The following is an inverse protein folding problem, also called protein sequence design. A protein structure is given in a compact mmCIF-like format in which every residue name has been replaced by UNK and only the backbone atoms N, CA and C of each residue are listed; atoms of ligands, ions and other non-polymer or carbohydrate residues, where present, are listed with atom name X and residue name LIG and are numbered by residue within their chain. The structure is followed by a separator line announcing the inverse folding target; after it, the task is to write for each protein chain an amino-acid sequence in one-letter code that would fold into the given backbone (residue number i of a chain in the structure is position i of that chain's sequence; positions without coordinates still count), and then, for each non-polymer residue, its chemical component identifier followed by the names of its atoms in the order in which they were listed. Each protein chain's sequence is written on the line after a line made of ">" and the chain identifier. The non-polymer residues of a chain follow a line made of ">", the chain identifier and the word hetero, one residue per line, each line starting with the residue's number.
data_IF_517142765618
#
_entry.id   IF_517142765618
#
_cell.length_a   1.000
_cell.length_b   1.000
_cell.length_c   1.000
_cell.angle_alpha   90.00
_cell.angle_beta   90.00
_cell.angle_gamma   90.00
#
_symmetry.space_group_name_H-M   'P 1'
#
loop_
_entity.id
_entity.type
_entity.pdbx_description
1 polymer ?
#
# COMPACT_ATOMS: atom_id res chain seq x y z
N UNK A 1 2.55 29.96 -9.70
CA UNK A 1 1.75 29.02 -10.29
C UNK A 1 1.08 28.08 -9.31
N UNK A 2 -0.43 27.75 -8.85
CA UNK A 2 -1.35 26.73 -8.23
C UNK A 2 -1.22 25.04 -9.04
N UNK A 3 -0.48 24.63 -8.34
CA UNK A 3 -0.21 23.33 -8.64
C UNK A 3 -0.70 21.86 -7.95
N UNK A 4 -1.87 23.07 -7.26
CA UNK A 4 -3.44 21.69 -7.06
C UNK A 4 -4.28 21.90 -8.04
N UNK A 5 -4.17 22.60 -9.10
CA UNK A 5 -5.58 23.17 -10.07
C UNK A 5 -4.67 21.88 -11.21
N UNK A 6 -6.01 21.44 -11.42
CA UNK A 6 -6.48 20.13 -12.71
C UNK A 6 -7.08 20.26 -13.85
N UNK A 7 -6.58 20.74 -15.08
CA UNK A 7 -6.84 21.42 -16.47
C UNK A 7 -7.38 20.43 -17.04
N UNK A 8 -7.92 20.77 -18.04
CA UNK A 8 -8.81 19.68 -19.20
C UNK A 8 -8.37 20.53 -20.74
N UNK A 9 -7.49 19.78 -21.37
CA UNK A 9 -6.95 19.58 -22.26
C UNK A 9 -7.15 19.21 -23.52
N UNK A 10 -7.51 19.97 -24.63
CA UNK A 10 -8.07 19.74 -26.03
C UNK A 10 -7.25 20.67 -27.05
N UNK A 11 -7.81 19.93 -28.18
CA UNK A 11 -7.03 20.49 -29.44
C UNK A 11 -8.20 21.34 -29.98
N UNK A 12 -8.17 22.31 -30.61
CA UNK A 12 -8.63 23.11 -31.24
C UNK A 12 -9.72 21.88 -33.05
N UNK A 13 -10.51 21.86 -32.98
CA UNK A 13 -11.70 20.95 -33.30
C UNK A 13 -11.39 21.78 -35.50
N UNK A 14 -10.64 23.23 -35.37
CA UNK A 14 -10.18 23.38 -36.64
C UNK A 14 -9.10 22.64 -37.25
N UNK A 15 -9.13 21.84 -38.21
CA UNK A 15 -8.03 21.01 -39.00
C UNK A 15 -7.32 21.99 -39.43
N UNK A 16 -7.04 23.47 -39.59
CA UNK A 16 -6.09 24.54 -39.65
C UNK A 16 -5.68 25.03 -38.29
N UNK A 17 -5.46 24.76 -37.54
CA UNK A 17 -5.58 25.35 -36.15
C UNK A 17 -4.73 24.40 -35.11
N UNK A 18 -3.79 24.42 -35.14
CA UNK A 18 -3.32 23.54 -33.99
C UNK A 18 -3.20 24.32 -32.50
N UNK A 19 -3.41 24.61 -31.99
CA UNK A 19 -3.95 25.43 -30.61
C UNK A 19 -4.22 24.69 -30.36
N UNK A 20 -4.02 24.53 -28.73
CA UNK A 20 -4.61 23.52 -27.10
C UNK A 20 -5.07 25.05 -26.72
N UNK A 21 -6.47 24.50 -26.11
CA UNK A 21 -7.26 24.82 -25.62
C UNK A 21 -7.04 24.30 -23.93
N UNK A 22 -6.67 25.18 -22.98
CA UNK A 22 -6.99 24.73 -21.77
C UNK A 22 -8.29 25.60 -20.92
N UNK A 23 -8.48 24.68 -19.77
CA UNK A 23 -9.70 25.18 -19.05
C UNK A 23 -9.12 25.19 -17.69
N UNK A 24 -9.49 25.31 -16.48
CA UNK A 24 -9.35 24.85 -15.60
C UNK A 24 -10.44 24.30 -14.88
N UNK A 25 -10.26 23.37 -14.25
CA UNK A 25 -11.58 22.61 -13.17
C UNK A 25 -11.94 23.47 -11.82
N UNK A 26 -11.32 24.17 -11.64
CA UNK A 26 -11.93 25.60 -10.78
C UNK A 26 -13.07 26.60 -11.84
N UNK A 27 -12.75 26.72 -12.76
CA UNK A 27 -13.50 28.00 -13.55
C UNK A 27 -15.21 26.66 -14.39
N UNK A 28 -14.66 25.45 -14.16
CA UNK A 28 -15.71 24.82 -14.52
C UNK A 28 -16.93 24.84 -13.84
N UNK A 29 -16.83 25.46 -12.24
CA UNK A 29 -17.90 25.01 -10.94
C UNK A 29 -18.50 23.84 -10.97
N UNK A 30 -18.92 22.90 -9.45
CA UNK A 30 -19.29 22.03 -9.55
C UNK A 30 -20.61 21.40 -10.29
N UNK A 31 -21.50 21.80 -10.84
CA UNK A 31 -22.42 21.51 -11.99
C UNK A 31 -22.03 20.96 -13.22
N UNK A 32 -21.72 19.55 -13.10
CA UNK A 32 -21.32 18.11 -14.18
C UNK A 32 -22.57 18.49 -15.35
N UNK A 33 -22.94 19.73 -15.70
CA UNK A 33 -23.74 19.96 -16.73
C UNK A 33 -23.39 21.07 -18.15
N UNK A 34 -22.57 21.86 -17.88
CA UNK A 34 -22.57 22.89 -18.47
C UNK A 34 -21.52 22.31 -19.91
N UNK A 35 -22.22 22.28 -21.09
CA UNK A 35 -21.44 22.21 -22.24
C UNK A 35 -21.25 23.63 -22.38
N UNK A 36 -20.03 24.26 -21.87
CA UNK A 36 -19.66 25.31 -22.49
C UNK A 36 -18.37 25.38 -22.92
N UNK A 37 -19.31 26.32 -24.09
CA UNK A 37 -18.45 26.51 -25.82
C UNK A 37 -17.41 27.15 -25.49
N UNK A 38 -16.49 26.65 -25.90
CA UNK A 38 -14.86 27.18 -25.82
C UNK A 38 -14.17 27.78 -27.41
N UNK A 39 -14.28 29.12 -27.02
CA UNK A 39 -13.97 29.39 -28.36
C UNK A 39 -12.52 29.61 -28.20
N UNK A 40 -11.83 29.30 -29.53
CA UNK A 40 -10.65 29.15 -29.73
C UNK A 40 -10.19 30.54 -29.59
N UNK A 41 -8.96 31.10 -29.23
CA UNK A 41 -8.59 32.58 -29.34
C UNK A 41 -7.93 32.92 -30.68
N UNK A 42 -7.51 32.13 -30.88
CA UNK A 42 -6.96 32.32 -32.45
C UNK A 42 -7.56 32.18 -33.78
N UNK A 43 -8.19 31.30 -33.91
CA UNK A 43 -8.88 30.80 -35.20
C UNK A 43 -10.64 31.12 -35.06
N UNK A 44 -11.36 31.18 -33.78
CA UNK A 44 -12.58 31.75 -33.03
C UNK A 44 -13.49 30.88 -32.93
N UNK A 45 -12.68 29.43 -33.49
CA UNK A 45 -13.66 28.44 -33.79
C UNK A 45 -14.39 27.74 -32.46
N UNK A 46 -15.72 27.77 -32.45
CA UNK A 46 -16.07 27.17 -30.83
C UNK A 46 -16.16 26.08 -31.10
N UNK A 47 -15.66 25.39 -29.80
CA UNK A 47 -15.33 24.01 -29.53
C UNK A 47 -16.72 23.37 -28.47
N UNK A 48 -17.22 23.11 -29.24
CA UNK A 48 -18.58 21.83 -28.12
C UNK A 48 -18.14 20.45 -27.67
N UNK A 49 -16.98 20.43 -26.79
CA UNK A 49 -16.58 19.82 -26.53
C UNK A 49 -17.17 18.96 -24.95
N UNK A 50 -17.89 17.87 -24.83
CA UNK A 50 -17.96 17.32 -23.62
C UNK A 50 -16.47 17.47 -22.45
N UNK A 51 -16.75 18.78 -21.88
CA UNK A 51 -15.54 18.77 -20.83
C UNK A 51 -14.83 17.87 -20.22
N UNK A 52 -15.80 16.52 -19.42
CA UNK A 52 -16.14 15.89 -18.86
C UNK A 52 -14.95 14.56 -19.59
N UNK A 53 -14.72 14.17 -20.94
CA UNK A 53 -14.00 13.47 -21.24
C UNK A 53 -12.68 13.82 -22.01
N UNK A 54 -12.78 15.66 -21.78
CA UNK A 54 -11.31 15.71 -21.99
C UNK A 54 -10.51 15.05 -21.10
N UNK A 55 -9.19 14.87 -21.55
CA UNK A 55 -7.84 14.36 -20.89
C UNK A 55 -7.62 15.32 -19.22
N UNK A 56 -7.37 14.69 -18.29
CA UNK A 56 -7.12 15.97 -17.08
C UNK A 56 -5.50 15.97 -17.18
N UNK A 57 -4.93 17.37 -17.23
CA UNK A 57 -3.89 17.22 -16.73
C UNK A 57 -3.16 18.52 -15.17
N UNK A 58 -2.24 18.18 -14.89
CA UNK A 58 -1.66 18.81 -13.94
C UNK A 58 -0.24 19.33 -13.84
N UNK A 59 0.33 20.67 -13.79
CA UNK A 59 1.47 20.87 -13.18
C UNK A 59 2.20 20.65 -12.29
N UNK A 60 3.57 20.00 -12.41
CA UNK A 60 4.67 19.07 -11.64
C UNK A 60 4.94 20.80 -10.92
N UNK A 61 5.51 20.23 -9.33
CA UNK A 61 5.63 21.63 -8.31
C UNK A 61 7.05 21.51 -8.59
N UNK A 62 7.62 20.34 -9.50
CA UNK A 62 9.55 20.18 -9.56
C UNK A 62 9.76 20.44 -10.84
N UNK A 63 9.53 19.55 -11.52
CA UNK A 63 9.54 20.22 -13.19
C UNK A 63 8.64 21.02 -13.92
N UNK A 64 7.55 21.36 -13.50
CA UNK A 64 7.26 22.73 -13.59
C UNK A 64 6.15 22.13 -15.15
N UNK A 65 6.63 21.14 -15.52
CA UNK A 65 5.77 20.08 -17.04
C UNK A 65 4.30 20.28 -16.92
N UNK A 66 3.39 20.37 -17.58
CA UNK A 66 2.60 20.11 -18.01
C UNK A 66 2.01 18.89 -18.30
N UNK A 67 1.81 17.74 -17.25
CA UNK A 67 1.67 16.20 -17.40
C UNK A 67 0.17 15.45 -17.29
N UNK A 68 -0.49 14.62 -18.10
CA UNK A 68 -1.46 13.96 -17.52
C UNK A 68 -1.33 13.50 -16.12
N UNK A 69 -2.63 13.46 -15.48
CA UNK A 69 -3.21 13.84 -13.41
C UNK A 69 -2.84 12.40 -13.76
N UNK A 70 -2.76 11.25 -14.60
CA UNK A 70 -2.55 9.69 -14.50
C UNK A 70 -0.88 9.47 -14.16
N UNK A 71 -0.20 10.61 -14.35
CA UNK A 71 1.45 11.09 -14.02
C UNK A 71 1.88 11.40 -12.63
N UNK A 72 0.47 11.61 -11.88
CA UNK A 72 0.74 12.08 -10.83
C UNK A 72 0.29 10.82 -9.14
N UNK A 73 1.27 10.24 -8.11
CA UNK A 73 0.45 9.42 -7.37
C UNK A 73 -0.48 9.91 -6.63
N UNK A 74 -1.92 8.61 -6.53
CA UNK A 74 -2.73 9.16 -5.31
C UNK A 74 -2.58 9.81 -4.42
N UNK A 75 -3.06 10.70 -3.98
CA UNK A 75 -2.96 11.31 -2.56
C UNK A 75 -4.59 11.67 -1.85
N UNK A 76 -4.37 11.35 -0.30
CA UNK A 76 -5.39 11.93 0.16
C UNK A 76 -6.27 13.43 -0.15
N UNK A 77 -7.42 13.10 -0.63
CA UNK A 77 -7.78 14.77 -1.25
C UNK A 77 -7.84 15.60 0.40
N UNK A 78 -7.90 17.03 0.00
CA UNK A 78 -7.63 17.80 0.93
C UNK A 78 -8.26 19.52 0.31
N UNK A 79 -9.13 20.17 0.63
CA UNK A 79 -9.48 21.62 0.06
C UNK A 79 -8.28 22.51 0.22
N UNK A 80 -6.94 22.29 0.89
CA UNK A 80 -5.81 23.18 0.59
C UNK A 80 -5.13 22.60 -0.20
N UNK A 81 -4.49 21.40 0.00
CA UNK A 81 -2.64 21.25 -0.49
C UNK A 81 -2.96 20.25 -1.18
N UNK A 82 -4.30 19.18 -1.42
CA UNK A 82 -4.08 18.22 -2.36
C UNK A 82 -5.61 18.32 -3.28
N UNK A 83 -6.31 19.19 -3.88
CA UNK A 83 -7.34 19.63 -4.35
C UNK A 83 -7.63 18.29 -5.52
N UNK A 84 -6.37 18.22 -6.20
CA UNK A 84 -6.99 17.18 -7.33
C UNK A 84 -6.52 15.75 -7.27
N UNK A 85 -6.85 15.21 -5.59
CA UNK A 85 -6.82 14.09 -4.89
C UNK A 85 -5.75 13.46 -5.72
N UNK A 86 -4.33 13.90 -5.78
CA UNK A 86 -2.80 13.27 -6.72
C UNK A 86 -2.43 14.64 -5.38
N UNK A 87 -0.63 13.86 -5.73
CA UNK A 87 0.44 14.39 -5.26
C UNK A 87 0.75 15.70 -5.70
N UNK A 88 1.80 16.59 -5.21
CA UNK A 88 1.69 17.88 -6.51
C UNK A 88 3.41 17.20 -7.30
N UNK A 89 3.46 16.71 -6.90
CA UNK A 89 5.30 16.61 -7.69
C UNK A 89 4.76 14.94 -8.32
N UNK A 90 5.14 15.37 -9.66
CA UNK A 90 5.00 13.58 -10.74
C UNK A 90 5.62 12.88 -10.49
N UNK A 91 5.32 11.57 -10.85
CA UNK A 91 6.18 10.02 -10.48
C UNK A 91 7.57 10.14 -10.53
N UNK A 92 7.98 10.61 -12.01
CA UNK A 92 9.08 10.99 -12.48
C UNK A 92 9.85 11.51 -11.37
N UNK A 93 9.51 12.83 -11.27
CA UNK A 93 10.33 13.91 -10.19
C UNK A 93 10.35 13.42 -9.00
N UNK A 94 8.89 12.24 -8.55
CA UNK A 94 9.68 12.00 -7.16
C UNK A 94 10.27 10.75 -7.12
N UNK A 95 10.53 9.96 -8.12
CA UNK A 95 11.56 9.00 -8.35
C UNK A 95 12.88 9.12 -8.36
N UNK A 96 13.38 10.46 -9.45
CA UNK A 96 14.60 10.55 -9.49
C UNK A 96 15.02 11.62 -8.80
N UNK A 97 14.16 12.54 -8.02
CA UNK A 97 14.39 14.03 -7.76
C UNK A 97 14.13 14.30 -5.98
N UNK A 98 12.81 13.48 -5.59
CA UNK A 98 12.88 13.60 -4.21
C UNK A 98 13.19 11.89 -3.33
N UNK A 99 12.78 11.16 -3.72
CA UNK A 99 12.91 9.56 -3.17
C UNK A 99 14.56 9.43 -3.05
N UNK A 100 15.33 9.59 -3.99
CA UNK A 100 16.63 9.52 -3.30
C UNK A 100 17.31 10.43 -2.46
N UNK A 101 16.97 11.32 -2.01
CA UNK A 101 16.99 11.80 -1.19
C UNK A 101 16.64 11.90 0.27
N UNK A 102 15.00 11.67 0.52
CA UNK A 102 13.82 11.19 1.38
C UNK A 102 14.24 10.07 1.63
N UNK A 103 14.72 8.90 0.87
CA UNK A 103 14.63 7.36 1.16
C UNK A 103 15.65 6.86 2.41
N UNK A 104 16.86 7.81 1.86
CA UNK A 104 18.26 7.40 2.83
C UNK A 104 17.64 8.12 4.13
N UNK A 105 16.76 9.25 4.56
CA UNK A 105 16.62 9.80 5.30
C UNK A 105 15.72 8.93 6.63
N UNK A 106 15.16 8.20 5.94
CA UNK A 106 13.83 7.38 6.88
C UNK A 106 14.56 5.76 7.30
N UNK A 107 14.25 5.93 8.92
CA UNK A 107 14.27 4.82 9.66
C UNK A 107 13.87 3.49 9.37
N UNK A 108 14.83 2.63 9.82
CA UNK A 108 14.34 0.88 9.39
C UNK A 108 13.30 0.88 9.62
N UNK A 109 12.85 1.42 10.82
CA UNK A 109 11.47 1.01 11.11
C UNK A 109 10.26 1.55 10.19
N UNK A 110 10.41 2.81 9.26
CA UNK A 110 9.75 3.81 8.42
C UNK A 110 9.38 2.71 7.11
N UNK A 111 10.52 2.22 7.20
CA UNK A 111 10.52 1.53 6.09
C UNK A 111 9.66 -0.14 6.07
N UNK A 112 10.12 -0.56 7.32
CA UNK A 112 8.88 -1.51 7.78
C UNK A 112 7.73 -1.46 7.71
N UNK A 113 7.26 -0.57 8.01
CA UNK A 113 5.57 0.10 8.45
C UNK A 113 5.61 0.28 6.69
N UNK A 114 6.38 0.85 6.26
CA UNK A 114 5.86 1.14 4.50
C UNK A 114 5.76 -0.05 3.81
N UNK A 115 6.49 -1.16 4.42
CA UNK A 115 6.61 -2.47 3.90
C UNK A 115 5.14 -3.32 3.99
N UNK A 116 4.51 -2.86 5.59
CA UNK A 116 3.43 -3.84 6.03
C UNK A 116 2.68 -3.18 5.24
N UNK A 117 2.16 -1.90 4.91
CA UNK A 117 1.03 -1.13 4.84
C UNK A 117 0.66 -1.60 3.23
N UNK A 118 2.12 -2.12 2.29
CA UNK A 118 1.86 -2.01 0.95
C UNK A 118 1.26 -3.59 0.54
N UNK A 119 1.30 -4.50 1.82
CA UNK A 119 0.42 -5.98 1.71
C UNK A 119 -1.06 -5.83 1.72
N UNK A 120 -1.40 -6.83 1.46
CA UNK A 120 -2.40 -7.26 1.07
C UNK A 120 -3.50 -6.85 2.42
N UNK A 121 -2.57 -7.09 3.51
CA UNK A 121 -3.55 -7.21 4.73
C UNK A 121 -2.85 -6.29 5.61
N UNK A 122 -2.44 -5.05 5.08
CA UNK A 122 -1.60 -3.94 5.87
C UNK A 122 -2.55 -3.13 6.80
N UNK A 123 -3.80 -3.81 6.79
CA UNK A 123 -5.02 -3.05 7.44
C UNK A 123 -4.84 -3.64 8.78
N UNK A 124 -4.54 -4.84 8.79
CA UNK A 124 -4.35 -5.06 10.00
C UNK A 124 -3.04 -4.85 11.39
N UNK A 125 -2.41 -4.34 10.32
CA UNK A 125 -1.11 -3.75 11.02
C UNK A 125 -1.70 -2.87 11.96
N UNK A 126 -2.12 -3.04 13.31
CA UNK A 126 -3.02 -1.71 13.64
C UNK A 126 -2.02 -0.46 13.97
N UNK A 127 -2.60 0.55 14.44
CA UNK A 127 -1.78 1.69 14.88
C UNK A 127 -0.54 2.27 15.91
N UNK A 128 -0.05 0.15 16.10
CA UNK A 128 0.88 0.05 17.38
C UNK A 128 2.23 0.11 16.26
N UNK A 129 3.09 1.02 16.58
CA UNK A 129 4.54 0.69 15.38
C UNK A 129 5.12 -0.60 16.04
N UNK A 130 5.98 -0.76 15.14
CA UNK A 130 7.21 -1.54 15.72
C UNK A 130 8.15 -0.90 15.95
N UNK A 131 8.68 -1.07 17.18
CA UNK A 131 9.69 -0.53 17.98
C UNK A 131 11.09 -1.34 18.02
N UNK A 132 12.04 -1.41 16.81
CA UNK A 132 13.31 -2.23 16.60
C UNK A 132 14.21 -2.27 17.65
N UNK A 133 14.53 -0.99 18.51
CA UNK A 133 14.81 -1.09 19.43
C UNK A 133 14.87 -1.87 20.88
N UNK A 134 13.38 -1.73 21.14
CA UNK A 134 12.90 -2.54 22.00
C UNK A 134 12.73 -3.90 21.57
N UNK A 135 12.84 -4.33 20.67
CA UNK A 135 12.49 -5.71 20.39
C UNK A 135 14.22 -6.06 20.38
N UNK A 136 15.26 -5.34 19.69
CA UNK A 136 16.69 -5.81 19.80
C UNK A 136 16.51 -5.97 21.06
N UNK A 137 16.62 -5.22 22.32
CA UNK A 137 16.93 -5.29 23.90
C UNK A 137 16.24 -6.92 24.19
N UNK A 138 15.14 -6.66 23.82
CA UNK A 138 14.32 -8.39 24.13
C UNK A 138 15.02 -9.57 23.67
N UNK A 139 15.59 -9.48 23.02
CA UNK A 139 16.31 -10.34 22.32
C UNK A 139 17.96 -10.52 22.85
N UNK A 140 18.61 -9.60 23.61
CA UNK A 140 19.63 -9.27 23.85
C UNK A 140 21.18 -9.15 22.96
N UNK A 141 19.90 -8.85 21.79
CA UNK A 141 20.99 -8.30 20.31
C UNK A 141 21.25 -9.95 19.86
N UNK A 142 21.10 -10.81 19.77
CA UNK A 142 20.96 -11.83 19.57
C UNK A 142 20.15 -12.70 18.36
N UNK A 143 20.43 -13.49 17.32
CA UNK A 143 19.60 -14.17 16.93
C UNK A 143 18.97 -15.27 17.97
N UNK A 144 17.63 -15.44 17.42
CA UNK A 144 16.88 -16.23 18.37
C UNK A 144 16.87 -17.51 18.40
N UNK A 145 17.29 -18.46 17.01
CA UNK A 145 17.36 -19.55 16.28
C UNK A 145 18.95 -19.95 16.55
N UNK A 146 19.99 -18.72 16.32
CA UNK A 146 21.24 -19.57 16.11
C UNK A 146 22.48 -18.81 17.11
N UNK A 147 21.61 -17.97 17.95
CA UNK A 147 22.39 -17.11 19.09
C UNK A 147 24.02 -16.42 18.55
N UNK A 148 23.69 -15.86 17.43
CA UNK A 148 24.98 -15.26 17.41
C UNK A 148 24.51 -13.59 17.02
N UNK A 149 25.67 -12.69 17.63
CA UNK A 149 24.87 -11.71 18.38
C UNK A 149 25.04 -10.75 16.31
N UNK A 150 24.11 -10.10 16.69
CA UNK A 150 23.71 -9.22 15.81
C UNK A 150 23.96 -7.44 16.13
N UNK A 151 24.49 -6.91 15.21
CA UNK A 151 24.36 -5.35 14.85
C UNK A 151 23.06 -4.64 15.01
N UNK A 152 23.19 -3.84 15.73
CA UNK A 152 21.70 -3.26 15.38
C UNK A 152 21.31 -2.42 14.13
N UNK A 153 20.04 -2.21 13.61
CA UNK A 153 19.72 -2.12 12.35
C UNK A 153 21.01 -0.95 11.77
N UNK A 154 20.75 0.34 12.54
CA UNK A 154 21.47 1.41 11.72
C UNK A 154 23.23 1.27 11.52
N UNK A 155 23.67 -0.07 12.25
CA UNK A 155 25.04 -0.03 11.84
C UNK A 155 25.16 -0.97 10.64
N UNK A 156 24.52 -2.04 10.41
CA UNK A 156 24.64 -2.76 9.34
C UNK A 156 22.85 -3.54 9.33
N UNK A 157 22.15 -2.85 8.41
CA UNK A 157 20.38 -3.31 8.36
C UNK A 157 20.43 -4.87 7.46
N UNK A 158 21.24 -5.51 6.79
CA UNK A 158 21.66 -6.62 6.16
C UNK A 158 21.59 -7.68 7.09
N UNK A 159 22.12 -7.75 8.22
CA UNK A 159 22.63 -8.56 8.88
C UNK A 159 21.27 -8.89 10.02
N UNK A 160 20.30 -8.14 10.82
CA UNK A 160 19.54 -8.05 11.47
C UNK A 160 17.90 -8.06 10.84
N UNK A 161 17.25 -8.70 11.12
CA UNK A 161 16.17 -8.94 10.57
C UNK A 161 14.98 -9.23 11.88
N UNK A 162 13.85 -8.41 11.78
CA UNK A 162 12.61 -8.43 12.55
C UNK A 162 11.33 -9.39 11.58
N UNK A 163 11.46 -10.71 12.26
CA UNK A 163 10.67 -11.57 11.03
C UNK A 163 9.14 -11.85 12.08
N UNK A 164 8.33 -12.09 11.11
CA UNK A 164 6.98 -12.41 11.88
C UNK A 164 6.74 -13.99 12.31
N UNK A 165 6.64 -13.91 13.15
CA UNK A 165 6.84 -15.27 14.33
C UNK A 165 6.06 -15.79 13.63
N UNK A 166 4.18 -15.43 13.67
CA UNK A 166 3.60 -16.28 12.89
C UNK A 166 3.23 -15.90 10.77
N UNK A 167 3.18 -16.64 10.39
CA UNK A 167 3.24 -16.12 9.14
C UNK A 167 2.52 -14.98 8.75
N UNK A 168 2.95 -13.90 7.83
CA UNK A 168 2.39 -12.61 7.28
C UNK A 168 1.37 -13.55 5.82
N UNK A 169 1.52 -14.60 5.31
CA UNK A 169 1.27 -15.53 4.49
C UNK A 169 -0.47 -15.49 4.78
N UNK A 170 -0.62 -15.95 6.25
CA UNK A 170 -1.70 -16.42 7.19
C UNK A 170 -2.16 -15.41 7.89
N UNK A 171 -2.46 -13.70 7.54
CA UNK A 171 -2.59 -12.84 7.77
C UNK A 171 -2.31 -12.54 9.37
N UNK A 172 -0.89 -12.96 9.72
CA UNK A 172 -0.87 -12.60 10.99
C UNK A 172 0.44 -11.30 10.62
N UNK A 173 0.03 -10.10 11.74
CA UNK A 173 0.71 -9.00 11.22
C UNK A 173 2.08 -8.71 12.04
N UNK A 174 3.33 -7.75 11.41
CA UNK A 174 4.22 -8.18 12.28
C UNK A 174 4.57 -7.84 13.92
N UNK A 175 3.40 -7.05 14.31
CA UNK A 175 2.97 -6.41 15.51
C UNK A 175 2.99 -7.67 16.45
N UNK A 176 2.34 -9.24 15.90
CA UNK A 176 1.80 -10.49 16.79
C UNK A 176 3.42 -10.90 17.25
N UNK A 177 4.21 -9.97 18.10
CA UNK A 177 5.07 -10.78 18.78
C UNK A 177 5.73 -11.13 17.47
N UNK A 178 7.16 -10.00 16.93
CA UNK A 178 8.15 -10.32 16.04
C UNK A 178 9.21 -11.10 17.01
N UNK A 179 10.05 -11.61 15.58
CA UNK A 179 11.40 -12.44 16.56
C UNK A 179 12.43 -12.12 15.96
N UNK A 180 13.27 -11.64 17.05
CA UNK A 180 15.18 -11.07 16.30
C UNK A 180 15.64 -12.24 15.39
N UNK A 181 16.02 -12.50 14.16
CA UNK A 181 16.45 -13.23 13.46
C UNK A 181 17.91 -12.31 12.73
N UNK A 182 19.08 -13.28 12.30
CA UNK A 182 19.82 -13.20 11.48
C UNK A 182 19.18 -13.48 10.10
N UNK A 183 20.46 -12.64 8.81
CA UNK A 183 19.36 -13.33 7.90
C UNK A 183 19.34 -14.27 6.97
N UNK A 184 20.87 -15.52 7.56
CA UNK A 184 20.42 -16.77 7.57
C UNK A 184 19.07 -17.53 7.91
N UNK A 185 19.00 -17.63 9.08
CA UNK A 185 17.91 -17.85 9.99
C UNK A 185 16.23 -17.15 8.96
N UNK A 186 16.13 -16.08 9.05
CA UNK A 186 15.30 -15.25 8.48
C UNK A 186 14.50 -15.82 7.24
N UNK A 187 15.75 -16.18 6.24
CA UNK A 187 15.13 -16.93 5.01
C UNK A 187 15.12 -18.50 4.75
N UNK A 188 15.54 -19.08 6.23
CA UNK A 188 15.34 -20.70 6.39
C UNK A 188 13.64 -20.30 6.86
N UNK A 189 13.52 -19.58 7.69
CA UNK A 189 12.08 -19.75 8.33
C UNK A 189 11.64 -19.24 6.94
N UNK A 190 11.25 -18.57 6.33
CA UNK A 190 10.51 -18.49 4.75
C UNK A 190 9.09 -18.29 4.85
N UNK A 191 8.62 -17.48 6.42
CA UNK A 191 7.34 -17.75 6.76
C UNK A 191 6.29 -19.13 6.92
N UNK A 192 7.14 -20.11 6.91
CA UNK A 192 6.96 -21.47 7.29
C UNK A 192 6.31 -21.10 9.09
N UNK A 193 5.44 -22.00 9.30
CA UNK A 193 5.13 -21.35 10.57
C UNK A 193 6.21 -22.06 11.94
N UNK A 194 5.77 -21.16 13.10
CA UNK A 194 7.06 -21.52 14.23
C UNK A 194 7.11 -23.28 14.67
N UNK A 195 6.28 -24.22 14.55
CA UNK A 195 6.62 -25.61 14.75
C UNK A 195 7.50 -26.38 13.92
N UNK A 196 7.17 -25.34 12.83
CA UNK A 196 8.06 -26.22 11.27
C UNK A 196 9.47 -25.63 11.34
N UNK A 197 9.71 -24.83 12.36
CA UNK A 197 11.46 -24.26 11.97
C UNK A 197 11.69 -24.53 13.69
N UNK A 198 11.01 -24.19 14.51
CA UNK A 198 12.18 -24.27 15.75
C UNK A 198 11.68 -25.36 16.98
N UNK A 199 12.49 -25.92 17.94
CA UNK A 199 12.79 -27.13 18.45
C UNK A 199 11.41 -26.29 20.00
N UNK A 200 11.17 -27.93 20.23
CA UNK A 200 9.62 -27.48 21.28
C UNK A 200 10.68 -26.38 22.47
N UNK A 201 11.68 -26.56 22.67
CA UNK A 201 12.40 -26.05 24.07
C UNK A 201 12.50 -24.21 23.20
N UNK A 202 12.52 -23.76 21.76
CA UNK A 202 12.51 -22.76 21.27
C UNK A 202 11.26 -22.48 21.27
N UNK A 203 10.20 -23.05 21.21
CA UNK A 203 8.86 -22.55 21.23
C UNK A 203 8.22 -21.86 22.23
N UNK A 204 8.67 -22.99 22.99
CA UNK A 204 8.63 -22.53 25.35
C UNK A 204 9.00 -21.05 24.99
N UNK A 205 10.26 -21.24 25.09
CA UNK A 205 11.03 -19.75 24.95
C UNK A 205 10.59 -18.58 24.31
N UNK A 206 10.10 -18.97 23.23
CA UNK A 206 9.60 -17.93 21.76
C UNK A 206 8.32 -17.14 22.74
N UNK A 207 7.33 -18.12 23.07
CA UNK A 207 6.06 -17.76 23.88
C UNK A 207 6.25 -16.65 25.33
N UNK A 208 7.25 -16.98 25.49
CA UNK A 208 7.41 -16.40 26.80
C UNK A 208 8.43 -14.84 26.40
N UNK A 209 8.95 -15.12 25.60
CA UNK A 209 9.43 -13.62 24.75
C UNK A 209 8.04 -12.61 24.27
N UNK A 210 7.27 -13.73 23.20
CA UNK A 210 6.98 -12.69 22.13
C UNK A 210 5.24 -12.78 22.57
N UNK A 211 5.11 -13.32 24.04
CA UNK A 211 3.32 -12.87 24.31
C UNK A 211 2.73 -13.94 23.83
N UNK A 212 3.24 -14.56 22.73
CA UNK A 212 2.28 -15.71 21.85
C UNK A 212 2.02 -16.96 22.65
N UNK A 213 1.11 -17.36 22.93
CA UNK A 213 0.41 -18.69 23.24
C UNK A 213 1.41 -20.26 22.81
N UNK A 214 2.39 -20.47 23.65
CA UNK A 214 3.07 -22.14 23.33
C UNK A 214 2.09 -22.72 22.45
N UNK A 215 0.94 -23.35 22.96
CA UNK A 215 -0.14 -23.77 21.96
C UNK A 215 -0.62 -23.59 20.41
N UNK A 216 -0.41 -21.80 20.46
CA UNK A 216 -0.29 -21.52 19.40
C UNK A 216 0.59 -21.73 18.24
N UNK A 217 1.83 -21.80 19.01
CA UNK A 217 3.55 -21.66 18.08
C UNK A 217 3.47 -23.17 17.83
N UNK A 218 3.17 -23.98 18.83
CA UNK A 218 3.29 -25.48 18.70
C UNK A 218 1.94 -25.69 17.95
N UNK A 219 0.93 -25.74 17.70
CA UNK A 219 0.68 -25.98 16.98
C UNK A 219 0.19 -25.96 15.54
N UNK A 220 -1.32 -26.38 14.63
CA UNK A 220 -1.01 -26.49 13.13
C UNK A 220 -1.34 -24.91 12.46
N UNK A 221 -0.64 -24.46 11.51
CA UNK A 221 -0.97 -23.66 10.64
C UNK A 221 -2.59 -22.85 10.63
N UNK A 222 -2.86 -21.49 10.90
CA UNK A 222 -3.93 -21.23 10.83
C UNK A 222 -4.29 -20.01 10.61
N UNK A 223 -4.55 -19.23 9.64
CA UNK A 223 -5.63 -17.86 9.74
C UNK A 223 -5.46 -17.21 10.98
N UNK A 224 -5.01 -15.96 11.05
CA UNK A 224 -5.19 -15.30 12.13
C UNK A 224 -6.43 -14.51 12.55
N UNK A 225 -7.48 -14.95 13.64
CA UNK A 225 -8.92 -15.34 13.16
C UNK A 225 -9.73 -14.05 13.52
N UNK A 226 -9.06 -12.94 14.16
CA UNK A 226 -9.30 -11.41 14.02
C UNK A 226 -9.34 -10.87 12.38
N UNK A 227 -8.11 -11.36 11.74
CA UNK A 227 -8.26 -11.02 10.37
C UNK A 227 -9.22 -11.40 9.84
N UNK A 228 -9.68 -13.01 9.57
CA UNK A 228 -10.69 -13.02 8.68
C UNK A 228 -11.97 -12.44 9.27
N UNK A 229 -11.86 -12.43 10.36
CA UNK A 229 -13.52 -12.03 11.11
C UNK A 229 -13.41 -10.36 10.43
N UNK A 230 -12.50 -9.51 10.38
CA UNK A 230 -12.85 -8.22 10.58
C UNK A 230 -12.74 -8.00 8.66
N UNK A 231 -11.82 -9.25 7.56
CA UNK A 231 -12.04 -9.21 6.05
C UNK A 231 -13.78 -9.41 5.69
N UNK A 232 -14.38 -10.66 6.72
CA UNK A 232 -15.91 -10.84 6.34
C UNK A 232 -16.51 -9.56 6.74
N UNK A 233 -16.66 -8.90 7.75
CA UNK A 233 -16.99 -7.90 8.18
C UNK A 233 -16.77 -6.66 7.32
N UNK A 234 -15.83 -6.46 6.49
CA UNK A 234 -15.39 -5.40 5.97
C UNK A 234 -15.16 -5.43 3.85
N UNK A 235 -15.69 -6.49 3.79
CA UNK A 235 -15.14 -7.24 2.58
C UNK A 235 -15.67 -5.93 1.98
N UNK A 236 -16.77 -5.37 1.21
CA UNK A 236 -16.92 -4.24 0.28
C UNK A 236 -15.42 -3.32 -0.02
N UNK A 237 -15.44 -2.89 0.90
CA UNK A 237 -14.09 -1.98 1.32
C UNK A 237 -12.67 -2.55 1.34
N UNK A 238 -12.63 -3.48 1.48
CA UNK A 238 -11.62 -4.42 1.08
C UNK A 238 -11.68 -4.52 -0.80
N UNK A 239 -12.68 -5.10 -1.23
CA UNK A 239 -12.45 -5.20 -2.60
C UNK A 239 -12.28 -3.51 -3.20
N UNK A 240 -13.28 -2.72 -2.67
CA UNK A 240 -12.26 -1.27 -3.13
C UNK A 240 -11.26 -0.77 -3.16
N UNK A 241 -10.78 -1.01 -2.27
CA UNK A 241 -8.57 -0.66 -1.82
C UNK A 241 -7.88 -1.48 -2.64
N UNK A 242 -8.56 -2.65 -2.76
CA UNK A 242 -7.47 -3.90 -3.47
C UNK A 242 -7.93 -4.32 -4.91
N UNK A 243 -9.13 -4.28 -5.49
CA UNK A 243 -9.72 -4.59 -6.59
C UNK A 243 -8.34 -5.15 -8.40
N UNK A 244 -7.58 -3.70 -7.92
CA UNK A 244 -6.09 -3.72 -8.74
C UNK A 244 -5.41 -4.76 -8.66
N UNK A 245 -5.72 -6.19 -8.03
CA UNK A 245 -4.99 -7.02 -7.60
C UNK A 245 -5.93 -7.87 -7.36
N UNK A 246 -6.54 -8.68 -8.56
CA UNK A 246 -7.39 -9.45 -8.56
C UNK A 246 -6.84 -10.82 -7.96
N UNK A 247 -5.92 -11.67 -8.24
CA UNK A 247 -4.80 -12.67 -8.65
C UNK A 247 -4.87 -12.94 -6.84
N UNK A 248 -4.37 -11.85 -5.76
CA UNK A 248 -3.83 -12.09 -4.66
C UNK A 248 -5.27 -12.36 -4.10
N UNK A 249 -6.28 -11.22 -4.42
CA UNK A 249 -8.02 -11.34 -3.71
C UNK A 249 -8.50 -13.15 -3.95
N UNK A 250 -7.93 -13.75 -5.39
CA UNK A 250 -8.73 -15.07 -5.35
C UNK A 250 -7.69 -16.05 -4.55
N UNK A 251 -6.05 -15.80 -4.23
CA UNK A 251 -5.13 -17.06 -3.63
C UNK A 251 -5.79 -16.59 -2.22
N UNK A 252 -5.98 -15.20 -1.76
CA UNK A 252 -6.67 -15.49 -0.31
C UNK A 252 -7.97 -15.62 0.21
N UNK A 253 -8.73 -15.71 -0.71
CA UNK A 253 -10.23 -16.32 -0.30
C UNK A 253 -9.75 -17.64 -0.76
N UNK A 254 -9.53 -18.30 -1.76
CA UNK A 254 -8.78 -19.59 -1.45
C UNK A 254 -8.27 -20.34 -0.20
N UNK A 255 -7.20 -19.64 0.36
CA UNK A 255 -6.74 -20.20 1.29
C UNK A 255 -7.33 -20.51 2.59
N UNK A 256 -8.41 -18.94 2.74
CA UNK A 256 -9.09 -18.96 4.17
C UNK A 256 -10.57 -20.22 3.80
N UNK A 257 -10.94 -20.10 2.76
CA UNK A 257 -12.14 -21.35 2.22
C UNK A 257 -11.33 -22.76 2.78
N UNK A 258 -9.97 -22.89 2.13
CA UNK A 258 -9.25 -24.32 2.67
C UNK A 258 -9.19 -24.40 4.09
N UNK A 259 -8.84 -23.56 4.54
CA UNK A 259 -7.95 -23.53 6.02
C UNK A 259 -9.64 -23.50 7.43
N UNK A 260 -10.49 -22.40 6.75
CA UNK A 260 -11.45 -22.42 7.90
C UNK A 260 -12.63 -22.23 7.36
N UNK A 261 -13.15 -22.94 6.26
CA UNK A 261 -13.67 -22.95 5.69
C UNK A 261 -14.98 -21.94 5.82
N UNK A 262 -14.79 -20.92 5.53
CA UNK A 262 -15.38 -19.25 5.37
C UNK A 262 -15.31 -19.18 4.07
N UNK A 263 -16.09 -18.87 3.00
CA UNK A 263 -15.90 -17.99 2.25
C UNK A 263 -16.18 -16.24 2.08
N UNK A 264 -14.65 -15.41 2.10
CA UNK A 264 -15.28 -14.00 2.38
C UNK A 264 -15.89 -13.32 1.99
N UNK A 265 -16.34 -13.69 0.83
CA UNK A 265 -17.71 -12.99 -0.01
C UNK A 265 -19.02 -13.50 -0.21
N UNK A 266 -19.43 -13.94 1.30
CA UNK A 266 -20.41 -14.38 1.91
C UNK A 266 -21.31 -12.98 2.24
N UNK A 267 -20.16 -11.67 2.58
CA UNK A 267 -21.33 -10.83 3.21
C UNK A 267 -21.04 -9.64 2.20
N UNK A 268 -20.57 -9.48 0.49
CA UNK A 268 -20.26 -8.70 0.20
C UNK A 268 -21.43 -8.42 -0.57
N UNK A 269 -22.07 -7.02 -1.01
CA UNK A 269 -23.02 -6.50 -1.61
C UNK A 269 -22.76 -6.68 -3.05
N UNK A 270 -21.71 -6.69 -4.02
CA UNK A 270 -21.39 -7.06 -4.93
C UNK A 270 -19.90 -7.45 -4.97
N UNK A 271 -19.49 -8.38 -6.21
CA UNK A 271 -18.80 -9.04 -6.13
C UNK A 271 -18.46 -9.25 -7.94
N UNK A 272 -17.41 -8.51 -8.32
CA UNK A 272 -17.58 -8.56 -10.40
C UNK A 272 -17.67 -10.20 -10.48
N UNK A 273 -17.98 -10.41 -12.09
CA UNK A 273 -18.00 -11.62 -11.94
C UNK A 273 -16.56 -12.21 -12.36
N UNK A 274 -15.52 -11.25 -12.56
CA UNK A 274 -13.63 -11.74 -12.73
C UNK A 274 -13.06 -12.39 -10.93
N UNK A 275 -13.79 -11.76 -10.24
CA UNK A 275 -13.11 -12.23 -8.92
C UNK A 275 -14.19 -13.63 -8.15
N UNK A 276 -15.00 -13.99 -9.06
CA UNK A 276 -15.56 -15.40 -9.08
C UNK A 276 -15.43 -16.83 -9.46
N UNK A 277 -14.73 -16.47 -10.67
CA UNK A 277 -13.72 -17.62 -11.30
C UNK A 277 -12.92 -17.84 -10.65
N UNK A 278 -12.60 -19.28 -10.64
CA UNK A 278 -11.85 -19.98 -9.84
C UNK A 278 -10.14 -19.76 -10.49
#
# INVERSE_FOLDING_TARGET
>A
MDYTVVWRVFQCKNPKCDFILKISEDDLGIQSNINKLLKCPICGTVNSSVVEEAPRWKYCRVCERLQPLENFHRHKFTSSSFRSGRQLECKECKNKEINPYLNPLRTADQHRESSEHRRLYGFLSGEDKVNSKKIYKKFNGECFKCGRELPFEEKNPKEMRLDHTLPASLLWPLQCGPTLLCSDCNNKKHGLWPSEFYEEVELRRLSVLTGILYKLLAGEPRFNPRAVKWLVKNIDEFLARWIKYPDEIKKIRKMIIKFESIDIFVKARSVPAFLRSK
#
